data_IF_929022260158
#
_entry.id   IF_929022260158
#
_cell.length_a   1.000
_cell.length_b   1.000
_cell.length_c   1.000
_cell.angle_alpha   90.00
_cell.angle_beta   90.00
_cell.angle_gamma   90.00
#
_symmetry.space_group_name_H-M   'P 1'
#
loop_
_entity.id
_entity.type
_entity.pdbx_description
1 polymer ?
#
# COMPACT_ATOMS: atom_id res chain seq x y z
N UNK A 1 -12.75 1.55 -6.43
CA UNK A 1 -12.16 1.86 -7.64
C UNK A 1 -13.12 2.26 -9.00
N UNK A 2 -14.49 1.93 -8.63
CA UNK A 2 -15.77 2.16 -9.89
C UNK A 2 -15.59 3.10 -10.19
N UNK A 3 -15.96 4.35 -9.15
CA UNK A 3 -15.90 5.62 -9.56
C UNK A 3 -14.73 6.45 -10.16
N UNK A 4 -13.59 6.17 -9.87
CA UNK A 4 -12.21 6.44 -10.84
C UNK A 4 -12.54 6.00 -11.96
N UNK A 5 -12.89 4.87 -12.22
CA UNK A 5 -13.01 4.57 -13.71
C UNK A 5 -13.88 4.81 -14.34
N UNK A 6 -15.03 5.24 -13.81
CA UNK A 6 -16.34 6.32 -14.49
C UNK A 6 -15.76 7.40 -14.85
N UNK A 7 -15.38 7.99 -13.87
CA UNK A 7 -14.68 9.67 -14.03
C UNK A 7 -13.52 9.41 -15.43
N UNK A 8 -13.00 8.40 -15.19
CA UNK A 8 -11.73 8.06 -16.73
C UNK A 8 -12.55 8.08 -18.18
N UNK A 9 -13.57 7.20 -17.95
CA UNK A 9 -14.07 6.13 -19.03
C UNK A 9 -15.13 7.79 -19.48
N UNK A 10 -15.56 8.96 -18.70
CA UNK A 10 -16.98 9.48 -19.21
C UNK A 10 -16.19 11.34 -19.11
N UNK A 11 -14.88 11.66 -18.39
CA UNK A 11 -13.85 12.41 -18.46
C UNK A 11 -14.92 14.32 -18.49
N UNK A 12 -16.34 13.90 -17.53
CA UNK A 12 -16.96 14.71 -17.71
C UNK A 12 -17.30 15.30 -16.15
N UNK A 13 -16.32 15.25 -15.08
CA UNK A 13 -16.11 15.65 -13.84
C UNK A 13 -17.60 15.30 -13.05
N UNK A 14 -18.27 13.80 -13.20
CA UNK A 14 -19.26 13.54 -12.33
C UNK A 14 -19.68 13.39 -11.53
N UNK A 15 -17.91 12.40 -11.23
CA UNK A 15 -17.29 11.59 -10.04
C UNK A 15 -16.80 11.82 -9.06
N UNK A 16 -16.06 13.33 -9.46
CA UNK A 16 -14.83 14.15 -8.71
C UNK A 16 -15.23 13.92 -7.26
N UNK A 17 -16.11 14.61 -7.29
CA UNK A 17 -16.78 15.35 -5.71
C UNK A 17 -16.36 13.84 -4.80
N UNK A 18 -17.47 12.94 -5.62
CA UNK A 18 -17.42 11.41 -4.65
C UNK A 18 -16.22 10.95 -4.26
N UNK A 19 -15.33 10.75 -5.85
CA UNK A 19 -14.03 10.34 -5.18
C UNK A 19 -13.05 11.07 -4.25
N UNK A 20 -13.34 12.69 -4.07
CA UNK A 20 -12.81 13.19 -3.46
C UNK A 20 -13.58 12.87 -1.90
N UNK A 21 -14.41 13.08 -1.68
CA UNK A 21 -15.06 12.43 -0.35
C UNK A 21 -14.29 11.11 0.28
N UNK A 22 -14.86 10.05 -1.05
CA UNK A 22 -14.17 8.90 -0.29
C UNK A 22 -13.00 8.90 -0.19
N UNK A 23 -11.56 9.49 -0.41
CA UNK A 23 -10.42 9.81 -0.81
C UNK A 23 -10.21 9.95 0.67
N UNK A 24 -10.86 11.51 0.79
CA UNK A 24 -10.72 11.45 2.42
C UNK A 24 -10.90 11.11 3.29
N UNK A 25 -11.76 10.47 3.44
CA UNK A 25 -11.90 9.05 4.68
C UNK A 25 -11.10 8.17 4.24
N UNK A 26 -10.30 7.26 3.27
CA UNK A 26 -9.50 6.94 3.51
C UNK A 26 -8.31 7.18 4.24
N UNK A 27 -8.00 8.59 3.87
CA UNK A 27 -7.13 9.17 4.32
C UNK A 27 -6.99 9.43 5.64
N UNK A 28 -8.14 10.20 6.38
CA UNK A 28 -8.57 10.12 7.95
C UNK A 28 -8.41 8.99 8.75
N UNK A 29 -8.44 7.61 8.03
CA UNK A 29 -8.45 5.87 8.78
C UNK A 29 -7.40 6.46 9.74
N UNK A 30 -7.41 5.88 10.93
CA UNK A 30 -6.66 5.56 12.28
C UNK A 30 -5.14 4.38 11.56
N UNK A 31 -6.06 3.87 10.68
CA UNK A 31 -5.42 2.53 10.29
C UNK A 31 -5.56 2.14 8.74
N UNK A 32 -5.25 1.88 8.10
CA UNK A 32 -5.13 1.33 6.69
C UNK A 32 -4.79 -0.52 7.01
N UNK A 33 -4.43 -1.33 8.30
CA UNK A 33 -4.74 -2.52 8.85
C UNK A 33 -5.81 -2.90 8.91
N UNK A 34 -5.63 -3.97 8.21
CA UNK A 34 -7.03 -4.51 8.54
C UNK A 34 -7.41 -5.43 10.34
N UNK A 35 -8.60 -5.09 10.64
CA UNK A 35 -8.89 -5.08 11.88
C UNK A 35 -8.36 -6.72 12.46
N UNK A 36 -8.76 -7.64 11.60
CA UNK A 36 -8.06 -9.07 12.11
C UNK A 36 -6.34 -8.98 11.91
N UNK A 37 -5.67 -8.20 11.50
CA UNK A 37 -4.24 -7.96 11.98
C UNK A 37 -3.83 -7.23 12.76
N UNK A 38 -4.37 -6.36 13.65
CA UNK A 38 -3.69 -5.49 14.85
C UNK A 38 -3.24 -6.17 15.17
N UNK A 39 -3.05 -7.42 15.93
CA UNK A 39 -2.38 -7.74 16.52
C UNK A 39 -0.42 -7.95 16.64
N UNK A 40 -0.53 -7.01 15.44
CA UNK A 40 0.90 -6.70 14.86
C UNK A 40 1.43 -5.55 15.65
N UNK A 41 0.54 -5.06 15.79
CA UNK A 41 1.01 -3.82 16.30
C UNK A 41 1.70 -4.30 18.28
N UNK A 42 2.02 -3.21 18.52
CA UNK A 42 2.39 -3.34 20.15
C UNK A 42 1.55 -2.93 20.95
N UNK A 43 1.02 -2.30 20.72
CA UNK A 43 -0.52 -1.99 21.81
C UNK A 43 -1.14 -3.40 22.16
N UNK A 44 -1.05 -4.19 20.85
CA UNK A 44 -1.96 -5.60 21.14
C UNK A 44 -3.10 -5.12 20.33
N UNK A 45 -4.21 -6.31 20.21
CA UNK A 45 -5.16 -6.04 19.57
C UNK A 45 -5.74 -5.30 20.01
N UNK A 46 -7.72 -4.75 19.26
CA UNK A 46 -8.87 -4.10 19.46
C UNK A 46 -8.54 -2.81 18.66
N UNK A 47 -8.48 -1.77 19.60
CA UNK A 47 -8.04 -0.38 18.76
C UNK A 47 -7.06 -0.45 17.86
N UNK A 48 -6.77 0.26 17.04
CA UNK A 48 -5.23 0.64 16.13
C UNK A 48 -4.68 1.77 16.81
N UNK A 49 -3.38 1.72 17.04
CA UNK A 49 -2.33 2.69 17.19
C UNK A 49 -2.11 3.39 16.50
N UNK A 50 -2.78 5.02 16.79
CA UNK A 50 -1.95 5.81 15.72
C UNK A 50 -0.84 6.73 15.78
N UNK A 51 -0.19 5.67 16.60
CA UNK A 51 2.10 6.18 16.49
C UNK A 51 2.51 4.77 15.67
N UNK A 52 1.90 3.85 15.42
CA UNK A 52 2.53 2.77 15.01
C UNK A 52 1.85 2.39 14.01
N UNK A 53 2.43 2.15 12.54
CA UNK A 53 2.08 1.98 11.16
C UNK A 53 2.33 0.45 11.02
N UNK A 54 1.34 -0.54 10.97
CA UNK A 54 1.73 -1.94 10.31
C UNK A 54 1.01 -1.69 8.91
N UNK A 55 2.16 -2.69 7.93
CA UNK A 55 1.53 -3.09 6.94
C UNK A 55 1.97 -4.17 6.59
N UNK A 56 0.47 -4.28 6.34
CA UNK A 56 -0.40 -5.71 6.11
C UNK A 56 -1.25 -5.85 4.70
N UNK A 57 -1.76 -6.69 4.10
CA UNK A 57 -2.85 -6.77 3.29
C UNK A 57 -3.19 -5.73 2.67
N UNK A 58 -4.02 -5.35 3.84
CA UNK A 58 -5.00 -4.12 3.84
C UNK A 58 -4.17 -2.37 3.16
N UNK A 59 -3.06 -2.62 4.42
CA UNK A 59 -2.46 -1.47 4.33
C UNK A 59 -1.87 -1.35 3.15
N UNK A 60 -1.19 -2.61 2.33
CA UNK A 60 -0.62 -2.80 0.85
C UNK A 60 -1.81 -2.51 -0.46
N UNK A 61 -2.64 -3.03 0.01
CA UNK A 61 -4.10 -2.46 -1.10
C UNK A 61 -4.52 -1.65 -1.00
N UNK A 62 -4.95 -0.46 -0.31
CA UNK A 62 -5.22 1.14 0.03
C UNK A 62 -4.00 2.00 -0.05
N UNK A 63 -2.82 1.57 -0.47
CA UNK A 63 -1.56 2.14 -0.55
C UNK A 63 -1.70 2.32 -2.03
N UNK A 64 -1.63 1.31 -2.47
CA UNK A 64 -1.49 1.13 -4.30
C UNK A 64 -2.93 1.68 -4.70
N UNK A 65 -4.06 2.05 -4.28
CA UNK A 65 -5.44 2.46 -4.81
C UNK A 65 -5.05 4.18 -4.54
N UNK A 66 -4.45 4.49 -3.56
CA UNK A 66 -4.39 5.94 -3.17
C UNK A 66 -3.49 6.23 -4.53
N UNK A 67 -2.13 5.54 -4.42
CA UNK A 67 -0.90 6.14 -5.60
C UNK A 67 -1.54 6.01 -7.08
N UNK A 68 -2.35 5.07 -7.18
CA UNK A 68 -3.40 5.02 -8.58
C UNK A 68 -3.86 6.38 -9.15
N UNK A 69 -4.95 6.96 -7.51
CA UNK A 69 -6.02 8.01 -7.88
C UNK A 69 -5.15 9.08 -7.72
N UNK A 70 -3.92 9.40 -7.18
CA UNK A 70 -2.87 10.48 -7.62
C UNK A 70 -2.52 10.12 -8.92
N UNK A 71 -1.96 9.74 -9.35
CA UNK A 71 -1.28 9.67 -10.92
C UNK A 71 -2.52 9.68 -12.06
N UNK A 72 -3.93 8.90 -11.44
CA UNK A 72 -4.85 9.36 -12.97
C UNK A 72 -5.91 10.73 -12.96
N UNK A 73 -6.22 10.87 -11.43
CA UNK A 73 -6.93 11.93 -10.98
C UNK A 73 -6.18 13.26 -9.85
N UNK A 74 -4.92 13.06 -9.87
CA UNK A 74 -4.32 14.54 -9.37
C UNK A 74 -4.53 15.70 -9.40
N UNK A 75 -4.35 16.02 -11.07
CA UNK A 75 -4.57 17.10 -11.28
C UNK A 75 -6.46 17.72 -11.39
N UNK A 76 -7.26 16.79 -11.51
CA UNK A 76 -8.55 17.03 -11.12
C UNK A 76 -8.65 17.62 -9.50
N UNK A 77 -8.39 16.57 -8.94
CA UNK A 77 -8.79 16.68 -7.41
C UNK A 77 -7.60 17.75 -7.04
N UNK A 78 -6.25 18.59 -7.50
CA UNK A 78 -5.41 19.65 -7.47
C UNK A 78 -6.81 21.00 -7.26
N UNK A 79 -7.44 21.02 -8.53
CA UNK A 79 -8.40 21.95 -8.74
C UNK A 79 -9.77 21.87 -7.89
N UNK A 80 -10.08 21.31 -6.93
CA UNK A 80 -10.99 21.19 -5.86
C UNK A 80 -10.31 21.66 -4.88
N UNK A 81 -9.21 20.89 -4.07
CA UNK A 81 -8.05 21.66 -3.83
C UNK A 81 -6.22 21.17 -4.06
N UNK A 82 -5.89 22.05 -3.56
CA UNK A 82 -3.89 21.27 -3.63
C UNK A 82 -3.69 20.87 -2.89
N UNK A 83 -4.69 20.48 -1.46
CA UNK A 83 -4.06 19.18 -0.55
C UNK A 83 -4.68 18.33 -0.55
N UNK A 84 -4.85 17.61 -1.92
CA UNK A 84 -4.98 16.34 -2.06
C UNK A 84 -4.18 15.46 -2.07
N UNK A 85 -3.40 16.38 -3.59
CA UNK A 85 -1.62 15.82 -3.49
C UNK A 85 -0.92 15.70 -2.40
N UNK A 86 -1.37 16.81 -1.80
CA UNK A 86 -0.18 16.88 -0.58
C UNK A 86 -0.43 15.79 0.60
N UNK A 87 -1.89 15.83 0.77
CA UNK A 87 -1.80 14.91 1.84
C UNK A 87 -2.19 13.08 1.34
N UNK A 88 -2.55 13.16 -0.02
CA UNK A 88 -1.97 11.46 -0.65
C UNK A 88 -0.40 11.36 -0.16
N UNK A 89 0.64 11.96 -0.69
CA UNK A 89 1.80 12.12 -0.75
C UNK A 89 2.27 11.96 0.80
N UNK A 90 2.09 12.52 1.78
CA UNK A 90 2.19 12.70 2.56
C UNK A 90 1.72 11.43 3.77
N UNK A 91 0.53 10.54 3.37
CA UNK A 91 0.04 9.45 4.11
C UNK A 91 1.10 8.11 2.94
N UNK A 92 0.97 8.29 2.14
CA UNK A 92 1.90 7.14 1.84
C UNK A 92 3.17 6.97 1.55
N UNK A 93 4.05 8.38 1.98
CA UNK A 93 5.15 7.93 2.70
C UNK A 93 5.39 7.61 4.39
N UNK A 94 4.52 8.31 5.25
CA UNK A 94 4.67 7.67 6.69
C UNK A 94 4.28 6.18 6.97
N UNK A 95 2.99 5.81 6.61
CA UNK A 95 2.42 4.54 6.55
C UNK A 95 2.99 3.48 5.78
N UNK A 96 3.71 4.08 4.45
CA UNK A 96 4.05 2.92 3.56
C UNK A 96 5.52 3.07 3.42
N UNK A 97 6.02 4.01 2.64
CA UNK A 97 7.73 4.15 2.17
C UNK A 97 8.23 4.39 3.75
N UNK A 98 8.03 5.02 4.19
CA UNK A 98 9.57 4.88 5.33
C UNK A 98 8.86 3.79 6.30
N UNK A 99 7.93 3.44 6.52
CA UNK A 99 7.67 2.24 7.39
C UNK A 99 8.17 1.09 6.63
N UNK A 100 7.75 0.77 5.40
CA UNK A 100 8.82 -0.21 4.66
C UNK A 100 10.16 -0.03 5.15
N UNK A 101 10.77 0.71 4.68
CA UNK A 101 12.17 0.94 5.02
C UNK A 101 12.43 0.67 6.26
N UNK A 102 11.77 1.18 7.26
CA UNK A 102 12.38 1.43 8.48
C UNK A 102 12.08 0.24 9.73
N UNK A 103 11.36 -0.85 9.06
CA UNK A 103 11.22 -1.89 10.00
C UNK A 103 11.04 -3.07 9.24
N UNK A 104 11.47 -4.42 9.87
CA UNK A 104 11.47 -5.77 9.34
C UNK A 104 10.09 -6.62 9.73
N UNK A 105 9.08 -6.34 9.23
CA UNK A 105 8.29 -7.16 9.28
C UNK A 105 8.21 -8.38 9.07
N UNK A 106 8.50 -9.62 10.80
CA UNK A 106 9.05 -11.02 10.51
C UNK A 106 7.58 -11.58 9.76
N UNK A 107 6.39 -11.16 9.91
CA UNK A 107 5.02 -11.91 9.69
C UNK A 107 5.15 -12.10 8.10
N UNK A 108 6.35 -11.84 7.61
CA UNK A 108 5.60 -11.28 5.87
C UNK A 108 7.02 -11.32 5.07
N UNK A 109 7.90 -10.46 5.69
CA UNK A 109 9.42 -9.99 4.75
C UNK A 109 9.89 -11.42 4.56
N UNK A 110 10.05 -12.45 5.12
CA UNK A 110 11.52 -13.82 5.17
C UNK A 110 12.86 -13.36 5.20
N UNK A 111 13.42 -11.96 5.90
CA UNK A 111 14.83 -11.68 5.99
C UNK A 111 15.12 -12.73 6.96
N UNK A 112 14.65 -13.16 7.96
CA UNK A 112 14.70 -14.10 9.08
C UNK A 112 15.14 -15.79 8.87
N UNK A 113 15.16 -15.84 7.37
CA UNK A 113 15.32 -17.07 6.53
C UNK A 113 13.75 -18.20 6.66
N UNK A 114 12.84 -17.79 7.62
CA UNK A 114 11.78 -18.44 7.47
C UNK A 114 10.80 -18.55 6.30
N UNK A 115 9.82 -19.29 6.27
CA UNK A 115 8.73 -19.68 5.37
C UNK A 115 7.90 -18.82 5.22
N UNK A 116 7.62 -17.77 4.10
CA UNK A 116 6.35 -16.83 4.47
C UNK A 116 5.39 -17.54 3.10
N UNK A 117 4.02 -16.49 3.78
CA UNK A 117 2.88 -16.82 2.80
C UNK A 117 2.89 -16.13 1.99
N UNK A 118 1.63 -15.96 0.79
CA UNK A 118 1.36 -15.03 -0.10
C UNK A 118 0.98 -13.87 0.55
N UNK A 119 1.17 -13.83 1.76
CA UNK A 119 1.27 -12.30 2.13
C UNK A 119 2.08 -11.47 1.69
N UNK A 120 3.42 -12.22 1.65
CA UNK A 120 5.26 -11.62 0.99
C UNK A 120 4.71 -10.64 -0.33
N UNK A 121 4.00 -11.45 -1.30
CA UNK A 121 3.98 -11.59 -2.35
C UNK A 121 3.23 -10.34 -3.10
N UNK A 122 1.79 -10.32 -1.85
CA UNK A 122 0.64 -9.36 -2.09
C UNK A 122 1.48 -8.21 -1.33
N UNK A 123 2.15 -7.68 -0.49
CA UNK A 123 2.56 -6.41 -0.44
C UNK A 123 3.45 -5.94 -0.76
N UNK A 124 4.10 -7.04 -1.17
CA UNK A 124 5.34 -6.30 -1.76
C UNK A 124 5.15 -5.49 -3.01
N UNK A 125 4.46 -6.38 -4.00
CA UNK A 125 3.53 -6.26 -5.24
C UNK A 125 2.87 -4.64 -4.97
N UNK A 126 2.13 -4.64 -4.35
CA UNK A 126 1.27 -3.04 -3.58
C UNK A 126 2.35 -2.03 -3.32
N UNK A 127 3.33 -2.24 -2.32
CA UNK A 127 4.65 -1.49 -2.05
C UNK A 127 5.33 -0.72 -3.30
N UNK A 128 5.59 -1.94 -4.26
CA UNK A 128 6.45 -1.83 -5.68
C UNK A 128 5.41 -0.94 -6.30
N UNK A 129 4.09 -1.17 -6.55
CA UNK A 129 3.16 0.01 -7.32
C UNK A 129 3.40 1.26 -6.47
N UNK A 130 2.93 1.59 -5.52
CA UNK A 130 3.30 2.92 -4.82
C UNK A 130 4.52 3.25 -4.67
N UNK A 131 5.25 2.86 -4.28
CA UNK A 131 6.50 3.63 -4.70
C UNK A 131 7.26 3.78 -6.48
N UNK A 132 6.54 2.92 -7.51
CA UNK A 132 6.85 3.33 -8.64
C UNK A 132 6.20 4.89 -9.23
N UNK A 133 4.94 4.74 -8.55
CA UNK A 133 3.98 5.95 -8.86
C UNK A 133 4.02 7.41 -7.88
N UNK A 134 4.51 6.93 -6.85
CA UNK A 134 4.87 8.43 -5.87
C UNK A 134 6.02 8.65 -5.40
N UNK A 135 6.96 7.47 -5.51
CA UNK A 135 8.32 8.24 -4.41
C UNK A 135 9.28 8.92 -5.61
N UNK A 136 10.20 9.36 -5.35
CA UNK A 136 11.30 10.17 -6.16
C UNK A 136 12.11 9.29 -6.12
N UNK A 137 13.41 9.38 -7.48
CA UNK A 137 14.17 8.13 -7.93
C UNK A 137 15.05 7.34 -6.79
N UNK A 138 15.73 8.54 -5.84
CA UNK A 138 16.82 7.78 -5.18
C UNK A 138 15.94 6.98 -4.29
N UNK A 139 15.15 7.73 -3.62
CA UNK A 139 14.51 6.57 -2.31
C UNK A 139 13.41 5.29 -3.16
N UNK A 140 13.15 5.37 -4.61
CA UNK A 140 12.43 4.50 -5.21
C UNK A 140 13.21 2.95 -5.51
N UNK A 141 14.70 3.52 -5.69
CA UNK A 141 15.38 2.32 -6.00
C UNK A 141 15.92 1.70 -4.75
N UNK A 142 15.88 2.64 -3.79
CA UNK A 142 15.83 1.61 -2.47
C UNK A 142 14.65 0.55 -1.84
N UNK A 143 14.16 1.02 -2.32
CA UNK A 143 12.20 0.49 -2.20
C UNK A 143 12.47 -0.44 -2.93
N UNK A 144 12.99 -0.31 -4.17
CA UNK A 144 12.62 -1.43 -5.07
C UNK A 144 13.53 -2.50 -5.01
N UNK A 145 14.54 -2.18 -4.05
CA UNK A 145 15.63 -3.27 -4.28
C UNK A 145 15.09 -4.39 -2.94
N UNK A 146 14.96 -3.76 -1.41
CA UNK A 146 14.27 -4.05 -0.47
C UNK A 146 13.08 -5.20 -0.79
N UNK A 147 12.31 -4.38 -1.75
CA UNK A 147 10.60 -5.41 -2.27
C UNK A 147 11.32 -6.99 -2.82
N UNK A 148 12.20 -6.93 -3.69
CA UNK A 148 12.70 -7.82 -4.82
C UNK A 148 13.43 -8.61 -3.65
N UNK A 149 14.55 -8.30 -3.05
CA UNK A 149 14.92 -9.59 -2.33
C UNK A 149 13.98 -9.74 -0.74
N UNK A 150 12.99 -9.15 -0.47
CA UNK A 150 11.79 -9.69 -0.01
C UNK A 150 10.76 -10.48 -0.78
N UNK A 151 10.84 -10.64 -1.85
CA UNK A 151 10.14 -11.52 -2.91
C UNK A 151 10.96 -12.73 -3.25
N UNK A 152 12.16 -12.46 -3.28
CA UNK A 152 13.34 -13.71 -3.48
C UNK A 152 13.16 -14.73 -2.29
N UNK A 153 13.13 -14.38 -1.03
CA UNK A 153 12.36 -15.20 0.00
C UNK A 153 11.32 -15.98 -0.09
N UNK A 154 10.10 -15.48 -0.71
CA UNK A 154 8.77 -16.25 -0.77
C UNK A 154 9.55 -17.26 -1.95
N UNK A 155 9.81 -16.77 -3.27
CA UNK A 155 9.97 -17.63 -4.78
C UNK A 155 10.85 -18.81 -4.07
N UNK A 156 11.96 -18.62 -2.78
CA UNK A 156 13.07 -20.11 -2.62
C UNK A 156 12.41 -21.18 -1.97
N UNK A 157 10.77 -20.67 -1.32
CA UNK A 157 10.07 -21.34 -1.49
C UNK A 157 8.85 -22.92 -2.18
N UNK A 158 9.18 -22.20 -3.77
CA UNK A 158 8.59 -22.75 -4.88
C UNK A 158 9.04 -23.61 -5.41
N UNK A 159 8.46 -25.07 -5.51
CA UNK A 159 9.01 -26.14 -6.30
C UNK A 159 9.14 -25.52 -7.71
N UNK A 160 9.81 -26.55 -8.16
CA UNK A 160 10.51 -26.48 -9.76
C UNK A 160 8.66 -26.53 -10.61
N UNK A 161 8.26 -26.92 -10.04
CA UNK A 161 6.26 -27.33 -10.58
C UNK A 161 5.29 -26.13 -10.91
N UNK A 162 5.87 -24.70 -10.00
CA UNK A 162 5.37 -24.16 -9.59
C UNK A 162 4.14 -23.75 -9.11
N UNK A 163 3.99 -25.11 -8.00
CA UNK A 163 2.85 -25.28 -7.16
C UNK A 163 2.76 -24.60 -6.19
N UNK A 164 1.92 -24.31 -5.39
CA UNK A 164 1.11 -22.96 -4.28
C UNK A 164 0.89 -23.68 -3.52
N UNK A 165 1.08 -24.38 -2.10
CA UNK A 165 0.76 -24.75 -0.95
C UNK A 165 -0.58 -24.56 -0.30
N UNK A 166 -0.71 -23.00 -1.22
CA UNK A 166 -2.35 -22.48 -0.87
C UNK A 166 -3.41 -22.20 -1.34
N UNK A 167 -3.19 -22.79 -2.14
CA UNK A 167 -3.79 -23.58 -3.31
C UNK A 167 -4.54 -22.02 -4.31
N UNK A 168 -5.37 -22.61 -5.35
CA UNK A 168 -5.91 -21.87 -6.31
C UNK A 168 -6.40 -20.48 -6.16
#
# INVERSE_FOLDING_TARGET
MDLVLGELLTDNKTYVEQIANGLWLILEESTWTWPAHLYMQKAGEGMPDPSQWVIDLGAGESSAYVAWIRLLLGDKLTKLSPMFVKRMDYELDRRIVDTFMNNDFKNWMGFEGQKVNNWNIWINTNILMTSLLTVNDTKRLDVIKRAVMSADNWLDWYGEDGGCDEGP
#
